data_IF_285811406723
#
_entry.id   IF_285811406723
#
_cell.length_a   1.000
_cell.length_b   1.000
_cell.length_c   1.000
_cell.angle_alpha   90.00
_cell.angle_beta   90.00
_cell.angle_gamma   90.00
#
_symmetry.space_group_name_H-M   'P 1'
#
loop_
_entity.id
_entity.type
_entity.pdbx_description
1 polymer ?
#
# COMPACT_ATOMS: atom_id res chain seq x y z
N UNK A 1 2.75 3.25 -26.37
CA UNK A 1 3.84 3.03 -25.49
C UNK A 1 3.20 3.21 -24.11
N UNK A 2 2.79 2.16 -23.09
CA UNK A 2 2.83 2.96 -21.88
C UNK A 2 3.49 3.45 -21.24
N UNK A 3 2.93 4.75 -20.30
CA UNK A 3 3.89 5.24 -19.70
C UNK A 3 4.56 4.18 -18.08
N UNK A 4 5.85 4.30 -18.27
CA UNK A 4 6.69 3.13 -17.68
C UNK A 4 6.39 4.11 -15.55
N UNK A 5 5.73 5.03 -15.64
CA UNK A 5 5.41 6.08 -14.90
C UNK A 5 3.55 5.37 -14.46
N UNK A 6 3.56 4.65 -15.06
CA UNK A 6 1.73 4.38 -14.86
C UNK A 6 1.58 3.07 -14.02
N UNK A 7 1.13 3.22 -12.74
CA UNK A 7 0.86 2.13 -12.18
C UNK A 7 0.00 0.91 -12.58
N UNK A 8 0.92 -0.45 -13.30
CA UNK A 8 0.14 -1.24 -13.69
C UNK A 8 -1.10 -2.30 -13.13
N UNK A 9 -0.90 -2.10 -11.86
CA UNK A 9 -2.52 -2.64 -11.19
C UNK A 9 -3.51 -1.43 -11.23
N UNK A 10 -3.55 -0.24 -11.95
CA UNK A 10 -4.83 1.08 -11.96
C UNK A 10 -5.61 -0.46 -12.97
N UNK A 11 -6.40 -0.69 -12.73
CA UNK A 11 -7.55 -1.04 -14.07
C UNK A 11 -8.47 0.06 -14.98
N UNK A 12 -8.35 0.18 -15.87
CA UNK A 12 -9.25 0.91 -16.79
C UNK A 12 -10.49 1.12 -16.11
N UNK A 13 -10.95 2.98 -15.67
CA UNK A 13 -12.51 3.01 -14.91
C UNK A 13 -11.92 3.17 -13.20
N UNK A 14 -10.96 2.32 -12.83
CA UNK A 14 -11.14 2.57 -11.06
C UNK A 14 -10.18 3.83 -10.69
N UNK A 15 -10.70 4.26 -9.80
CA UNK A 15 -9.67 5.55 -8.76
C UNK A 15 -9.44 5.05 -7.64
N UNK A 16 -8.00 5.51 -7.54
CA UNK A 16 -7.22 4.74 -6.31
C UNK A 16 -7.88 5.79 -5.22
N UNK A 17 -8.57 5.65 -4.39
CA UNK A 17 -8.84 6.44 -3.22
C UNK A 17 -7.87 6.80 -1.84
N UNK A 18 -7.37 5.37 -1.65
CA UNK A 18 -6.22 5.58 -0.31
C UNK A 18 -5.19 4.75 -1.08
N UNK A 19 -3.95 5.43 -0.28
CA UNK A 19 -2.65 4.82 -0.30
C UNK A 19 -1.70 5.09 0.42
N UNK A 20 -1.23 4.36 1.70
CA UNK A 20 -0.52 4.75 2.29
C UNK A 20 0.15 3.19 3.08
N UNK A 21 1.51 3.79 3.54
CA UNK A 21 2.77 2.57 3.94
C UNK A 21 2.35 3.09 5.72
N UNK A 22 1.64 1.61 6.13
CA UNK A 22 1.80 1.83 7.74
C UNK A 22 2.53 0.20 7.88
N UNK A 23 2.94 0.25 9.25
CA UNK A 23 3.91 -0.82 9.64
C UNK A 23 2.81 -1.89 10.72
N UNK A 24 2.30 -2.77 9.44
CA UNK A 24 1.35 -3.98 10.34
C UNK A 24 2.19 -5.31 11.15
N UNK A 25 2.08 -5.62 12.32
CA UNK A 25 1.86 -7.28 12.74
C UNK A 25 1.66 -8.20 11.66
N UNK A 26 2.46 -9.25 11.41
CA UNK A 26 2.47 -10.36 10.48
C UNK A 26 3.09 -11.21 11.34
N UNK A 27 2.16 -12.35 11.57
CA UNK A 27 1.84 -13.47 11.96
C UNK A 27 2.27 -15.06 11.28
N UNK A 28 3.60 -14.99 12.07
CA UNK A 28 3.53 -16.66 11.32
C UNK A 28 3.61 -17.31 12.32
N UNK A 29 1.99 -18.33 12.22
CA UNK A 29 1.59 -19.22 13.01
C UNK A 29 2.77 -20.49 12.97
N UNK A 30 3.58 -20.91 12.09
CA UNK A 30 4.31 -22.05 12.02
C UNK A 30 5.70 -21.38 13.24
N UNK A 31 5.95 -20.45 13.27
CA UNK A 31 7.19 -19.92 13.88
C UNK A 31 6.22 -19.50 15.48
N UNK A 32 5.76 -19.27 15.60
CA UNK A 32 4.68 -18.16 16.56
C UNK A 32 5.58 -17.06 16.90
N UNK A 33 5.76 -16.49 15.63
CA UNK A 33 6.68 -15.34 15.54
C UNK A 33 5.89 -13.89 14.89
N UNK A 34 6.23 -12.74 15.76
CA UNK A 34 5.37 -11.73 15.20
C UNK A 34 6.65 -10.67 14.90
N UNK A 35 6.18 -9.97 13.41
CA UNK A 35 7.52 -9.17 12.90
C UNK A 35 6.24 -8.00 12.54
N UNK A 36 6.76 -6.68 12.62
CA UNK A 36 6.28 -5.33 11.94
C UNK A 36 7.12 -5.13 10.81
N UNK A 37 6.37 -5.26 9.42
CA UNK A 37 6.34 -4.79 8.33
C UNK A 37 5.65 -4.00 7.90
N UNK A 38 7.18 -2.58 7.31
CA UNK A 38 6.51 -1.79 6.31
C UNK A 38 5.54 -2.49 5.07
N UNK A 39 4.04 -2.18 5.40
CA UNK A 39 3.08 -2.40 3.80
C UNK A 39 2.29 -1.49 3.53
N UNK A 40 2.73 -0.95 2.07
CA UNK A 40 1.65 -0.44 1.57
C UNK A 40 0.30 -0.44 1.17
N UNK A 41 -0.60 -0.03 1.67
CA UNK A 41 -2.17 -0.86 1.21
C UNK A 41 -2.66 0.09 0.26
N UNK A 42 -3.40 -0.18 -0.80
CA UNK A 42 -4.30 0.71 -1.38
C UNK A 42 -5.79 0.05 -2.07
N UNK A 43 -6.47 1.28 -1.94
CA UNK A 43 -7.96 0.84 -2.24
C UNK A 43 -8.53 1.42 -3.34
N UNK A 44 -9.04 0.66 -4.27
CA UNK A 44 -9.34 0.96 -5.58
C UNK A 44 -10.81 0.91 -5.40
N UNK A 45 -11.42 1.90 -6.20
CA UNK A 45 -12.73 1.79 -6.48
C UNK A 45 -13.21 1.86 -7.97
N UNK A 46 -14.23 1.39 -8.41
CA UNK A 46 -14.97 1.26 -10.03
C UNK A 46 -16.01 1.76 -9.34
N UNK A 47 -16.60 2.88 -10.29
CA UNK A 47 -18.17 3.28 -9.99
C UNK A 47 -18.65 3.30 -11.64
N UNK A 48 -20.04 2.96 -12.01
CA UNK A 48 -20.71 2.91 -13.25
C UNK A 48 -21.15 4.03 -13.32
N UNK A 49 -21.54 4.55 -15.30
CA UNK A 49 -21.84 6.05 -14.96
C UNK A 49 -22.45 6.58 -14.67
N UNK A 50 -23.79 6.27 -13.71
CA UNK A 50 -24.69 6.73 -12.81
C UNK A 50 -23.92 6.71 -11.90
N UNK A 51 -22.93 6.80 -11.44
CA UNK A 51 -21.86 7.12 -9.90
C UNK A 51 -22.36 5.86 -9.19
N UNK A 52 -22.90 4.76 -9.04
CA UNK A 52 -23.18 3.89 -8.36
C UNK A 52 -21.63 3.18 -8.15
N UNK A 53 -21.34 2.96 -7.19
CA UNK A 53 -20.43 2.05 -6.65
C UNK A 53 -20.24 0.25 -7.03
N UNK A 54 -20.01 0.05 -7.67
CA UNK A 54 -19.65 -1.08 -8.80
C UNK A 54 -18.41 -2.25 -8.01
N UNK A 55 -17.26 -1.81 -7.84
CA UNK A 55 -16.33 -2.60 -6.81
C UNK A 55 -15.62 -1.99 -6.08
N UNK A 56 -14.95 -2.70 -5.13
CA UNK A 56 -13.89 -2.16 -4.11
C UNK A 56 -12.53 -3.18 -3.91
N UNK A 57 -11.21 -2.47 -4.68
CA UNK A 57 -10.31 -3.25 -4.60
C UNK A 57 -9.39 -3.10 -3.33
N UNK A 58 -8.98 -4.04 -2.43
CA UNK A 58 -7.94 -4.14 -1.94
C UNK A 58 -6.53 -4.12 -2.61
N UNK A 59 -5.62 -3.80 -2.10
CA UNK A 59 -4.07 -4.40 -2.75
C UNK A 59 -3.35 -4.18 -1.39
N UNK A 60 -2.15 -4.85 -1.36
CA UNK A 60 -0.89 -4.76 -0.45
C UNK A 60 0.05 -5.13 -0.94
N UNK A 61 1.59 -4.33 -0.55
CA UNK A 61 2.37 -4.71 -1.50
C UNK A 61 3.71 -4.60 -0.15
N UNK A 62 5.13 -4.73 -0.31
CA UNK A 62 6.20 -4.28 0.42
C UNK A 62 7.17 -3.65 -0.12
N UNK A 63 7.71 -2.91 -0.03
CA UNK A 63 9.04 -2.45 -0.56
C UNK A 63 10.20 -3.49 0.03
N UNK A 64 10.63 -4.34 1.21
CA UNK A 64 11.53 -4.93 1.18
C UNK A 64 11.45 -5.98 0.19
N UNK A 65 9.48 -6.86 0.06
CA UNK A 65 9.79 -8.06 -0.59
C UNK A 65 9.16 -7.50 -1.87
N UNK A 66 9.63 -7.63 -3.15
CA UNK A 66 9.52 -7.09 -4.45
C UNK A 66 7.98 -8.07 -4.69
N UNK A 67 8.25 -9.00 -4.92
CA UNK A 67 7.25 -9.96 -5.47
C UNK A 67 5.69 -10.55 -4.42
N UNK A 68 5.98 -9.20 -3.42
CA UNK A 68 4.56 -9.64 -2.15
C UNK A 68 3.85 -8.66 -2.77
N UNK A 69 2.66 -9.10 -3.48
CA UNK A 69 1.73 -8.42 -3.80
C UNK A 69 0.65 -9.05 -3.68
N UNK A 70 -0.57 -9.06 -3.26
CA UNK A 70 -1.76 -9.97 -2.81
C UNK A 70 -2.97 -9.02 -2.79
N UNK A 71 -4.12 -9.21 -3.31
CA UNK A 71 -5.46 -7.98 -3.35
C UNK A 71 -6.41 -9.25 -3.25
N UNK A 72 -7.64 -8.47 -3.00
CA UNK A 72 -9.22 -8.86 -3.02
C UNK A 72 -10.12 -7.75 -3.53
N UNK A 73 -10.52 -8.58 -4.06
CA UNK A 73 -11.95 -7.26 -4.84
C UNK A 73 -13.00 -7.67 -4.41
N UNK A 74 -13.88 -6.91 -4.29
CA UNK A 74 -15.13 -6.97 -3.60
C UNK A 74 -16.05 -6.17 -4.80
N UNK A 75 -17.30 -7.01 -5.20
CA UNK A 75 -18.78 -6.33 -5.94
C UNK A 75 -19.82 -6.47 -4.42
N UNK A 76 -21.06 -6.00 -5.21
CA UNK A 76 -21.82 -5.57 -4.39
C UNK A 76 -22.62 -7.39 -3.51
N UNK A 77 -22.57 -8.35 -4.42
CA UNK A 77 -22.56 -9.43 -4.19
C UNK A 77 -21.74 -10.47 -3.11
N UNK A 78 -20.25 -10.57 -3.17
CA UNK A 78 -19.46 -10.67 -2.53
C UNK A 78 -19.26 -10.23 -1.62
N UNK A 79 -19.44 -8.53 -1.20
CA UNK A 79 -19.83 -7.97 0.11
C UNK A 79 -21.00 -8.22 0.66
N UNK A 80 -22.04 -8.74 0.45
CA UNK A 80 -23.60 -9.04 0.78
C UNK A 80 -22.61 -10.84 1.96
N UNK A 81 -22.33 -11.48 1.06
CA UNK A 81 -21.33 -13.00 1.57
C UNK A 81 -20.52 -12.93 2.72
N UNK A 82 -19.51 -11.35 2.48
CA UNK A 82 -18.33 -10.87 3.61
C UNK A 82 -19.38 -10.34 4.56
N UNK A 83 -20.25 -9.35 4.12
CA UNK A 83 -21.44 -9.11 5.36
C UNK A 83 -22.04 -9.86 6.35
N UNK A 84 -22.60 -11.19 5.56
CA UNK A 84 -23.10 -12.27 6.42
C UNK A 84 -22.39 -12.92 6.98
N UNK A 85 -20.68 -13.23 6.63
CA UNK A 85 -19.60 -14.13 7.14
C UNK A 85 -19.37 -13.14 9.13
N UNK A 86 -19.11 -12.41 8.51
CA UNK A 86 -18.55 -11.29 9.25
C UNK A 86 -19.42 -9.96 10.32
N UNK A 87 -21.35 -10.58 9.94
CA UNK A 87 -21.89 -10.58 10.74
C UNK A 87 -21.50 -8.28 10.56
N UNK A 88 -21.14 -8.01 9.74
CA UNK A 88 -21.14 -6.42 9.44
C UNK A 88 -22.72 -5.82 9.26
N UNK A 89 -22.51 -4.71 9.66
CA UNK A 89 -24.01 -3.94 9.65
C UNK A 89 -23.83 -2.39 8.81
N UNK A 90 -23.12 -2.71 7.82
CA UNK A 90 -22.71 -1.28 6.89
C UNK A 90 -23.29 -1.83 5.60
N UNK A 91 -23.61 -0.33 4.43
CA UNK A 91 -23.41 -0.82 3.39
C UNK A 91 -22.46 -0.82 2.64
N UNK A 92 -22.66 -1.72 1.21
CA UNK A 92 -21.15 -1.37 0.16
C UNK A 92 -21.02 -0.25 0.33
N UNK A 93 -21.73 0.89 -0.25
CA UNK A 93 -20.90 2.38 -0.40
C UNK A 93 -20.74 2.86 0.83
N UNK A 94 -20.79 2.51 2.06
CA UNK A 94 -19.98 2.72 3.36
C UNK A 94 -18.66 2.05 3.55
N UNK A 95 -18.65 1.21 2.68
CA UNK A 95 -17.48 -0.16 3.22
C UNK A 95 -16.08 0.74 2.80
N UNK A 96 -15.38 0.99 1.57
CA UNK A 96 -14.52 1.66 1.90
C UNK A 96 -13.78 3.10 2.44
N UNK A 97 -15.03 3.73 2.69
CA UNK A 97 -14.59 4.83 3.84
C UNK A 97 -14.35 4.52 5.07
N UNK A 98 -15.37 3.18 5.79
CA UNK A 98 -14.96 2.58 7.10
C UNK A 98 -13.46 2.18 7.09
N UNK A 99 -12.84 1.20 5.80
CA UNK A 99 -12.54 0.46 5.75
C UNK A 99 -10.86 1.96 5.97
N UNK A 100 -11.10 2.71 5.40
CA UNK A 100 -10.26 4.26 5.21
C UNK A 100 -9.75 4.69 6.40
N UNK A 101 -10.83 4.65 7.82
CA UNK A 101 -10.96 5.51 8.47
C UNK A 101 -10.38 4.35 9.51
N UNK A 102 -10.77 2.97 9.61
CA UNK A 102 -9.83 2.41 10.46
C UNK A 102 -8.27 2.00 10.26
N UNK A 103 -7.66 1.64 8.83
CA UNK A 103 -6.44 2.13 8.31
C UNK A 103 -5.64 3.69 9.05
N UNK A 104 -6.34 4.58 9.36
CA UNK A 104 -5.86 5.57 9.34
C UNK A 104 -5.67 5.35 11.15
N UNK A 105 -7.15 5.24 11.43
CA UNK A 105 -6.90 4.85 13.43
C UNK A 105 -5.21 3.98 13.50
N UNK A 106 -4.68 2.72 12.52
CA UNK A 106 -4.22 1.56 13.07
C UNK A 106 -2.80 2.08 12.83
N UNK A 107 -2.81 3.26 11.62
CA UNK A 107 -2.04 3.64 11.57
C UNK A 107 -1.23 5.02 13.12
N UNK A 108 -2.13 5.53 13.82
CA UNK A 108 -2.07 6.73 14.55
C UNK A 108 -2.06 6.03 15.95
N UNK A 109 -2.96 5.52 16.40
CA UNK A 109 -3.46 5.36 17.41
C UNK A 109 -3.76 3.69 17.85
N UNK A 110 -2.50 3.21 18.26
CA UNK A 110 -2.10 1.42 18.35
C UNK A 110 -2.87 0.86 19.41
N UNK A 111 -4.01 1.83 20.18
CA UNK A 111 -4.47 1.01 21.49
C UNK A 111 -6.58 1.09 20.53
N UNK A 112 -6.71 2.04 19.81
CA UNK A 112 -8.16 2.00 19.04
C UNK A 112 -8.30 0.10 18.35
N UNK A 113 -7.36 0.24 17.28
CA UNK A 113 -7.74 -0.88 16.32
C UNK A 113 -6.90 -1.16 15.97
N UNK A 114 -6.01 -2.66 15.76
CA UNK A 114 -4.84 -3.29 15.32
C UNK A 114 -5.26 -4.14 14.02
N UNK A 115 -4.42 -3.79 12.98
CA UNK A 115 -4.66 -4.67 12.02
C UNK A 115 -3.13 -5.48 11.57
N UNK A 116 -3.46 -7.10 11.82
CA UNK A 116 -2.52 -7.73 12.21
C UNK A 116 -2.86 -8.65 10.41
N UNK A 117 -1.48 -8.87 10.06
CA UNK A 117 -1.70 -10.08 9.12
C UNK A 117 -1.61 -11.30 9.40
N UNK A 118 -2.15 -12.67 8.82
CA UNK A 118 -1.83 -13.82 9.28
C UNK A 118 -1.82 -14.96 7.87
N UNK A 119 -0.61 -15.24 7.50
CA UNK A 119 -0.51 -16.54 6.50
C UNK A 119 -0.69 -18.06 7.03
N UNK A 120 -2.41 -18.15 7.19
CA UNK A 120 -2.62 -19.45 6.59
C UNK A 120 -2.54 -20.39 6.27
N UNK A 121 -2.58 -21.80 6.31
CA UNK A 121 -1.79 -22.72 5.88
C UNK A 121 -2.43 -23.16 4.32
N UNK A 122 -3.29 -22.03 4.10
CA UNK A 122 -3.93 -22.36 2.68
C UNK A 122 -3.42 -21.23 1.20
N UNK A 123 -2.50 -20.73 1.17
CA UNK A 123 -1.65 -19.47 0.65
C UNK A 123 -2.39 -18.47 0.43
N UNK A 124 -3.63 -17.87 0.83
CA UNK A 124 -3.82 -16.80 1.53
C UNK A 124 -3.39 -16.00 2.24
N UNK A 125 -3.54 -14.83 1.83
CA UNK A 125 -3.15 -13.41 3.22
C UNK A 125 -4.23 -12.99 3.84
N UNK A 126 -4.30 -13.58 5.37
CA UNK A 126 -5.52 -12.79 6.18
C UNK A 126 -5.14 -11.27 7.08
N UNK A 127 -5.88 -10.75 6.54
CA UNK A 127 -6.01 -9.26 7.33
C UNK A 127 -6.77 -9.72 8.26
N UNK A 128 -6.40 -9.39 9.66
CA UNK A 128 -7.52 -9.65 10.43
C UNK A 128 -7.74 -8.24 11.39
N UNK A 129 -8.95 -7.53 11.35
CA UNK A 129 -9.17 -6.37 12.20
C UNK A 129 -9.29 -6.65 14.11
N UNK A 130 -8.72 -6.29 14.73
CA UNK A 130 -8.47 -6.86 16.05
C UNK A 130 -8.85 -5.23 17.11
N UNK A 131 -9.97 -4.93 17.61
CA UNK A 131 -9.76 -4.42 19.04
C UNK A 131 -8.91 -4.67 20.22
N UNK A 132 -7.98 -4.36 20.09
CA UNK A 132 -7.13 -4.57 21.61
C UNK A 132 -8.43 -4.48 23.23
N UNK A 133 -8.38 -5.05 24.03
CA UNK A 133 -9.31 -4.77 25.25
C UNK A 133 -8.38 -5.10 26.40
N UNK A 134 -8.44 -4.35 27.09
CA UNK A 134 -7.57 -4.68 28.73
C UNK A 134 -7.57 -6.05 29.11
N UNK A 135 -8.37 -7.05 28.79
CA UNK A 135 -8.27 -8.47 29.03
C UNK A 135 -8.14 -9.53 27.94
N UNK A 136 -8.19 -9.27 26.57
CA UNK A 136 -8.39 -9.81 25.40
C UNK A 136 -8.32 -9.18 24.31
N UNK A 137 -7.87 -9.35 23.12
CA UNK A 137 -7.91 -8.89 21.42
C UNK A 137 -9.27 -8.93 20.86
N UNK A 138 -10.26 -8.28 20.74
CA UNK A 138 -11.31 -9.10 20.22
C UNK A 138 -11.31 -9.01 18.68
N UNK A 139 -11.09 -10.18 18.05
CA UNK A 139 -11.54 -9.74 16.35
C UNK A 139 -12.86 -9.11 15.98
N UNK A 140 -12.98 -8.20 14.89
CA UNK A 140 -13.87 -7.14 14.36
C UNK A 140 -13.77 -8.32 13.43
N UNK A 141 -13.50 -8.53 12.49
CA UNK A 141 -13.91 -9.40 11.08
C UNK A 141 -12.40 -9.42 10.10
N UNK A 142 -12.38 -10.50 9.09
CA UNK A 142 -11.14 -10.88 8.09
C UNK A 142 -11.41 -10.41 6.63
N UNK A 143 -10.56 -10.04 6.12
CA UNK A 143 -10.45 -10.48 5.07
C UNK A 143 -9.46 -11.22 4.05
N UNK A 144 -9.89 -11.91 3.04
CA UNK A 144 -8.92 -12.90 3.04
C UNK A 144 -8.29 -12.16 1.26
N UNK A 145 -6.96 -11.97 1.32
CA UNK A 145 -6.32 -11.69 -0.28
C UNK A 145 -5.56 -12.61 -0.64
N UNK A 146 -5.51 -12.36 -1.77
CA UNK A 146 -5.09 -13.63 -3.21
C UNK A 146 -3.63 -13.07 -3.54
N UNK A 147 -2.83 -13.74 -3.80
CA UNK A 147 -1.62 -13.50 -4.66
C UNK A 147 -1.87 -13.41 -5.69
N UNK A 148 -1.03 -12.11 -5.96
CA UNK A 148 -1.61 -11.82 -7.42
C UNK A 148 -1.05 -12.73 -8.25
N UNK A 149 -1.20 -12.55 -9.64
CA UNK A 149 -0.66 -13.18 -11.43
C UNK A 149 0.98 -12.73 -11.37
N UNK A 150 1.90 -13.54 -11.84
CA UNK A 150 3.22 -13.66 -11.99
C UNK A 150 3.32 -12.70 -12.89
N UNK A 151 2.57 -12.59 -14.07
CA UNK A 151 2.54 -11.39 -14.76
C UNK A 151 2.17 -9.74 -14.13
N UNK A 152 1.31 -9.92 -13.46
CA UNK A 152 0.76 -8.50 -12.67
C UNK A 152 2.04 -8.00 -11.81
N UNK A 153 2.35 -9.03 -11.16
CA UNK A 153 3.86 -9.19 -10.24
C UNK A 153 4.90 -8.74 -11.21
N UNK A 154 5.27 -9.24 -12.09
CA UNK A 154 6.29 -8.79 -12.67
C UNK A 154 6.19 -7.55 -13.31
N UNK A 155 5.13 -6.55 -13.72
CA UNK A 155 4.74 -5.62 -14.21
C UNK A 155 5.06 -4.55 -13.14
N UNK A 156 4.22 -4.80 -12.17
CA UNK A 156 4.44 -4.36 -10.76
C UNK A 156 6.11 -4.18 -10.31
N UNK A 157 7.31 -4.84 -10.20
CA UNK A 157 8.49 -5.17 -9.57
C UNK A 157 9.06 -3.89 -10.65
N UNK A 158 8.84 -4.14 -12.08
CA UNK A 158 9.12 -3.27 -12.84
C UNK A 158 8.67 -1.65 -13.16
N UNK A 159 7.52 -1.43 -12.31
CA UNK A 159 6.54 -0.14 -12.46
C UNK A 159 7.65 0.48 -11.03
N UNK A 160 7.80 -0.56 -10.00
CA UNK A 160 8.17 0.28 -8.54
C UNK A 160 9.35 0.79 -8.83
N UNK A 161 10.73 -0.46 -9.70
CA UNK A 161 11.95 0.26 -10.12
C UNK A 161 12.57 1.41 -10.60
N UNK A 162 10.92 1.81 -11.53
CA UNK A 162 11.10 2.64 -12.27
C UNK A 162 10.45 3.82 -11.80
N UNK A 163 9.74 4.15 -10.84
CA UNK A 163 9.29 5.16 -10.02
C UNK A 163 10.44 5.31 -9.32
N UNK A 164 10.94 4.46 -8.34
CA UNK A 164 11.92 4.82 -7.62
C UNK A 164 13.37 5.27 -8.48
N UNK A 165 13.73 5.12 -9.79
CA UNK A 165 14.89 5.33 -11.00
C UNK A 165 14.21 6.69 -11.00
N UNK A 166 13.05 7.26 -10.95
CA UNK A 166 12.63 8.25 -11.16
C UNK A 166 12.73 9.67 -10.42
N UNK A 167 12.39 8.94 -8.76
CA UNK A 167 12.49 10.33 -8.00
C UNK A 167 14.24 10.25 -7.16
N UNK A 168 15.13 9.03 -7.37
CA UNK A 168 16.41 9.12 -7.32
C UNK A 168 16.70 10.10 -8.37
N UNK A 169 16.19 10.17 -9.86
CA UNK A 169 17.02 11.10 -10.56
C UNK A 169 16.77 12.74 -10.08
N UNK A 170 15.33 12.84 -9.59
CA UNK A 170 14.86 14.03 -9.39
C UNK A 170 15.33 14.69 -8.22
N UNK A 171 15.41 13.93 -7.26
CA UNK A 171 16.43 13.83 -6.21
C UNK A 171 17.70 14.90 -6.09
N UNK A 172 18.29 14.06 -7.28
CA UNK A 172 20.02 14.74 -7.19
C UNK A 172 20.31 15.16 -7.94
N UNK A 173 18.89 15.90 -8.75
CA UNK A 173 18.72 17.19 -9.80
C UNK A 173 18.51 18.05 -8.71
N UNK A 174 17.43 18.35 -7.58
CA UNK A 174 17.03 18.68 -6.68
C UNK A 174 18.39 18.83 -5.92
N UNK A 175 19.06 18.59 -5.25
CA UNK A 175 20.05 18.56 -4.61
C UNK A 175 21.13 18.94 -5.34
N UNK A 176 21.47 18.65 -7.05
CA UNK A 176 22.59 20.23 -7.17
C UNK A 176 22.50 21.04 -7.41
N UNK A 177 20.57 21.34 -7.94
CA UNK A 177 20.50 22.60 -8.44
C UNK A 177 20.83 23.64 -6.78
N UNK A 178 20.63 23.20 -5.81
CA UNK A 178 20.39 23.26 -4.54
C UNK A 178 22.03 23.98 -3.94
N UNK A 179 22.64 23.28 -4.34
CA UNK A 179 24.13 22.77 -4.34
C UNK A 179 24.65 24.51 -4.90
N UNK A 180 24.13 24.43 -6.38
CA UNK A 180 24.54 25.27 -7.22
C UNK A 180 24.39 26.94 -7.24
N UNK A 181 23.28 26.84 -6.20
CA UNK A 181 22.19 28.01 -5.92
C UNK A 181 23.36 28.71 -4.42
N UNK A 182 23.80 27.71 -3.54
CA UNK A 182 24.26 28.00 -2.67
C UNK A 182 26.17 28.49 -2.37
N UNK A 183 26.02 29.00 -3.64
CA UNK A 183 27.43 29.03 -4.38
C UNK A 183 28.57 28.18 -3.75
N UNK A 184 28.63 27.02 -3.02
CA UNK A 184 29.05 25.86 -2.52
C UNK A 184 29.94 24.89 -3.78
N UNK A 185 29.65 25.22 -5.27
CA UNK A 185 30.61 24.91 -6.42
C UNK A 185 32.02 25.58 -6.25
N UNK A 186 33.11 24.61 -6.37
CA UNK A 186 34.37 24.87 -6.03
C UNK A 186 34.85 26.16 -6.43
N UNK A 187 35.64 27.77 -5.75
CA UNK A 187 36.20 28.83 -6.62
C UNK A 187 37.20 28.24 -7.54
N UNK A 188 36.82 29.06 -8.56
CA UNK A 188 38.08 28.56 -9.99
C UNK A 188 39.22 28.69 -9.42
N UNK A 189 40.04 27.88 -9.44
CA UNK A 189 41.70 27.56 -9.44
C UNK A 189 42.24 28.65 -10.60
N UNK A 190 42.29 30.02 -10.31
CA UNK A 190 43.13 30.84 -10.71
C UNK A 190 44.16 30.56 -10.16
N UNK A 191 45.50 29.37 -10.99
CA UNK A 191 46.53 30.21 -11.23
C UNK A 191 46.90 31.05 -12.44
N UNK A 192 47.67 32.01 -11.55
CA UNK A 192 48.11 33.36 -12.75
C UNK A 192 49.49 32.88 -11.23
N UNK A 193 50.39 32.39 -12.79
CA UNK A 193 51.87 32.42 -12.93
C UNK A 193 52.31 34.36 -12.55
N UNK A 194 52.95 34.84 -11.67
CA UNK A 194 53.80 35.45 -12.09
C UNK A 194 55.21 35.11 -12.90
N UNK A 195 55.01 35.98 -13.99
CA UNK A 195 56.19 35.89 -15.03
C UNK A 195 56.83 37.61 -14.53
N UNK A 196 57.16 37.62 -13.55
CA UNK A 196 58.75 38.55 -13.84
C UNK A 196 59.56 38.98 -12.73
#
# INVERSE_FOLDING_TARGET
MEDPLQDPSLKPGEKLIYSKEINFKFHNKAENEIQLRPTIIKIFTFRDDDDKLETIRFEISQQENVFFLYSVEYDEESFETLKNKESLKISFEDFPTIMIEILNKAALEKDEYNVEFEIPTNDLLQLNIVMPLKFKDVPIFSLDFQEEDDALIEKQVQYRYNVVQYELRKTRIEISNFIDTLGLSKPSGKGKGLRK
#
